data_IF_909743249717
#
_entry.id   IF_909743249717
#
_cell.length_a   1.000
_cell.length_b   1.000
_cell.length_c   1.000
_cell.angle_alpha   90.00
_cell.angle_beta   90.00
_cell.angle_gamma   90.00
#
_symmetry.space_group_name_H-M   'P 1'
#
loop_
_entity.id
_entity.type
_entity.pdbx_description
1 polymer ?
#
# COMPACT_ATOMS: atom_id res chain seq x y z
N UNK A 1 -12.35 21.61 56.25
CA UNK A 1 -11.32 21.56 55.54
C UNK A 1 -10.60 22.67 54.32
N UNK A 2 -11.72 23.53 54.86
CA UNK A 2 -11.10 24.99 53.89
C UNK A 2 -10.09 25.82 54.12
N UNK A 3 -9.48 25.19 55.26
CA UNK A 3 -8.42 26.42 55.00
C UNK A 3 -7.37 26.46 54.18
N UNK A 4 -6.62 25.57 53.70
CA UNK A 4 -5.65 25.44 52.42
C UNK A 4 -5.59 25.90 51.58
N UNK A 5 -6.45 25.92 50.59
CA UNK A 5 -7.18 26.88 49.65
C UNK A 5 -7.02 28.30 49.85
N UNK A 6 -7.70 28.74 50.89
CA UNK A 6 -8.02 30.12 50.79
C UNK A 6 -6.24 30.45 51.13
N UNK A 7 -5.40 29.98 51.99
CA UNK A 7 -3.91 30.34 52.01
C UNK A 7 -3.46 30.49 51.06
N UNK A 8 -3.21 29.49 50.02
CA UNK A 8 -2.39 29.86 48.37
C UNK A 8 -3.18 30.79 47.59
N UNK A 9 -4.48 31.27 48.01
CA UNK A 9 -5.14 32.12 47.05
C UNK A 9 -4.30 33.88 47.42
N UNK A 10 -4.42 33.54 49.07
CA UNK A 10 -3.74 34.95 49.33
C UNK A 10 -2.38 34.98 48.87
N UNK A 11 -1.23 34.11 49.47
CA UNK A 11 -0.28 33.84 49.00
C UNK A 11 0.41 34.15 47.69
N UNK A 12 -0.72 33.64 46.86
CA UNK A 12 -0.47 33.70 45.08
C UNK A 12 -0.92 35.68 45.15
N UNK A 13 -2.19 36.15 45.32
CA UNK A 13 -2.10 37.56 45.77
C UNK A 13 -0.99 38.53 45.96
N UNK A 14 -0.49 38.06 47.18
CA UNK A 14 0.50 39.00 47.67
C UNK A 14 1.58 38.86 47.25
N UNK A 15 1.91 37.57 46.15
CA UNK A 15 3.31 37.54 45.31
C UNK A 15 2.74 37.95 44.21
N UNK A 16 1.58 38.34 43.68
CA UNK A 16 1.20 39.10 42.55
C UNK A 16 1.44 40.88 42.90
N UNK A 17 1.06 41.35 43.77
CA UNK A 17 1.33 42.73 44.65
C UNK A 17 2.53 42.84 44.30
N UNK A 18 3.27 41.95 45.03
CA UNK A 18 4.62 42.40 45.27
C UNK A 18 5.40 42.13 43.66
N UNK A 19 5.12 41.04 42.70
CA UNK A 19 5.62 41.38 41.27
C UNK A 19 5.10 42.95 40.92
N UNK A 20 4.14 43.40 40.74
CA UNK A 20 3.03 44.40 40.56
C UNK A 20 3.83 45.70 40.79
N UNK A 21 4.69 45.52 42.03
CA UNK A 21 5.00 46.82 42.67
C UNK A 21 6.44 47.31 42.19
N UNK A 22 6.90 45.62 42.31
CA UNK A 22 8.48 45.68 42.32
C UNK A 22 9.11 45.45 40.64
N UNK A 23 8.35 45.25 40.14
CA UNK A 23 8.37 44.40 38.71
C UNK A 23 8.57 45.70 37.31
N UNK A 24 9.11 44.92 36.37
CA UNK A 24 9.60 46.03 35.11
C UNK A 24 8.48 45.74 33.98
N UNK A 25 7.51 46.87 33.91
CA UNK A 25 6.66 46.57 32.66
C UNK A 25 7.01 45.82 31.28
N UNK A 26 6.45 45.18 30.61
CA UNK A 26 6.93 44.01 29.83
C UNK A 26 5.75 43.89 28.59
N UNK A 27 6.46 44.05 27.31
CA UNK A 27 5.52 43.50 26.26
C UNK A 27 4.47 42.52 26.55
N UNK A 28 2.69 42.89 26.48
CA UNK A 28 2.10 42.03 27.20
C UNK A 28 2.39 40.55 26.49
N UNK A 29 1.97 39.69 27.59
CA UNK A 29 1.97 38.12 27.37
C UNK A 29 0.35 37.94 26.75
N UNK A 30 0.51 36.70 25.99
CA UNK A 30 -0.83 35.97 25.29
C UNK A 30 -1.87 36.23 26.48
N UNK A 31 -2.05 36.07 27.87
CA UNK A 31 -3.11 36.16 28.29
C UNK A 31 -3.22 37.50 28.97
N UNK A 32 -2.53 38.58 28.82
CA UNK A 32 -2.30 39.80 29.27
C UNK A 32 -2.65 40.94 28.31
N UNK A 33 -2.41 40.30 26.75
CA UNK A 33 -3.15 41.15 25.62
C UNK A 33 -4.33 40.31 25.74
N UNK A 34 -5.06 39.40 25.31
CA UNK A 34 -6.46 39.09 25.53
C UNK A 34 -7.21 39.78 26.05
N UNK A 35 -6.63 40.37 27.75
CA UNK A 35 -7.69 40.38 28.37
C UNK A 35 -7.31 41.87 28.92
N UNK A 36 -6.40 42.42 28.10
CA UNK A 36 -6.46 44.14 28.39
C UNK A 36 -5.23 44.31 29.16
N UNK A 37 -4.48 43.82 29.85
CA UNK A 37 -4.39 44.19 31.24
C UNK A 37 -2.60 43.97 30.77
N UNK A 38 -1.62 45.15 31.87
CA UNK A 38 -0.51 45.25 31.71
C UNK A 38 0.16 44.33 32.49
N UNK A 39 1.49 44.19 31.72
CA UNK A 39 2.23 42.72 31.43
C UNK A 39 3.42 43.45 32.68
N UNK A 40 3.51 42.61 33.93
CA UNK A 40 4.59 43.28 34.49
C UNK A 40 5.31 42.20 35.22
N UNK A 41 6.61 42.36 34.89
CA UNK A 41 7.34 40.59 35.51
C UNK A 41 8.44 41.46 36.73
N UNK A 42 8.64 40.85 37.62
CA UNK A 42 9.89 40.81 38.87
C UNK A 42 10.92 39.82 38.25
N UNK A 43 11.85 40.32 38.31
CA UNK A 43 13.21 39.55 37.97
C UNK A 43 13.43 38.64 38.48
N UNK A 44 13.76 37.20 38.36
CA UNK A 44 13.96 35.81 38.17
C UNK A 44 12.63 34.98 38.16
N UNK A 45 11.41 36.32 38.65
CA UNK A 45 10.26 35.06 37.94
C UNK A 45 10.14 35.08 36.42
N UNK A 46 8.82 33.42 36.68
CA UNK A 46 8.71 33.58 35.22
C UNK A 46 7.28 33.58 34.61
N UNK A 47 6.80 34.30 35.90
CA UNK A 47 5.21 34.71 35.03
C UNK A 47 5.32 36.19 35.85
N UNK A 48 4.07 37.11 35.15
CA UNK A 48 3.78 38.69 35.51
C UNK A 48 2.56 38.15 36.48
N UNK A 49 2.46 39.31 37.14
CA UNK A 49 1.93 39.68 38.26
C UNK A 49 0.34 39.23 38.10
N UNK A 50 -0.34 39.17 36.43
CA UNK A 50 -1.91 38.83 36.42
C UNK A 50 -1.85 37.64 36.18
N UNK A 51 -1.12 36.59 35.50
CA UNK A 51 -0.87 35.90 35.39
C UNK A 51 -1.02 34.74 36.41
N UNK A 52 0.33 35.67 37.55
CA UNK A 52 0.23 34.72 39.03
C UNK A 52 -0.91 35.45 39.80
N UNK A 53 -1.86 36.46 40.31
CA UNK A 53 -3.03 36.38 40.32
C UNK A 53 -3.88 35.39 40.17
N UNK A 54 -4.03 35.43 38.89
CA UNK A 54 -5.18 34.46 38.28
C UNK A 54 -4.21 32.68 38.14
N UNK A 55 -3.32 32.35 38.81
CA UNK A 55 -2.83 30.91 38.31
C UNK A 55 -2.77 30.51 36.97
N UNK A 56 -2.25 31.19 35.99
CA UNK A 56 -2.75 30.90 34.72
C UNK A 56 -1.27 30.65 34.47
N UNK A 57 -0.75 29.83 32.86
CA UNK A 57 0.50 29.85 32.01
C UNK A 57 0.52 31.32 31.96
N UNK A 58 2.28 31.65 31.89
CA UNK A 58 2.61 33.14 31.44
C UNK A 58 3.70 33.02 30.31
N UNK A 59 3.54 33.44 29.09
CA UNK A 59 4.44 33.45 28.57
C UNK A 59 5.35 34.97 27.93
N UNK A 60 5.06 35.90 29.03
CA UNK A 60 5.96 36.99 29.37
C UNK A 60 7.10 37.19 28.96
N UNK A 61 7.99 35.87 29.65
CA UNK A 61 9.27 35.59 29.60
C UNK A 61 10.13 34.45 28.51
N UNK A 62 11.17 35.38 28.19
CA UNK A 62 11.47 34.58 26.73
C UNK A 62 12.16 32.99 26.95
N UNK A 63 11.58 31.80 26.07
CA UNK A 63 12.51 30.85 26.65
C UNK A 63 13.99 30.63 27.06
N UNK A 64 13.76 29.80 27.78
CA UNK A 64 15.38 29.40 28.63
C UNK A 64 16.04 28.74 27.12
N UNK A 65 17.73 29.10 27.33
CA UNK A 65 18.71 28.57 26.29
C UNK A 65 18.36 26.71 26.45
N UNK A 66 17.99 26.33 27.34
CA UNK A 66 17.70 24.95 27.43
C UNK A 66 16.50 24.67 26.60
N UNK A 67 15.55 25.00 27.10
CA UNK A 67 14.32 25.21 26.12
C UNK A 67 14.49 25.25 24.41
N UNK A 68 16.15 26.61 24.11
CA UNK A 68 15.81 26.62 22.67
C UNK A 68 17.11 25.54 22.24
N UNK A 69 17.71 25.03 22.93
CA UNK A 69 18.38 23.83 22.67
C UNK A 69 17.72 22.64 22.47
N UNK A 70 16.14 22.57 22.93
CA UNK A 70 15.61 20.90 23.04
C UNK A 70 14.67 21.39 21.42
N UNK A 71 14.35 22.80 21.16
CA UNK A 71 14.18 23.00 19.87
C UNK A 71 15.05 22.73 18.64
N UNK A 72 16.43 22.90 19.01
CA UNK A 72 17.05 22.54 17.88
C UNK A 72 17.44 21.13 17.65
N UNK A 73 17.46 20.44 18.61
CA UNK A 73 18.03 19.42 18.25
C UNK A 73 16.81 18.43 17.87
N UNK A 74 15.32 18.42 18.41
CA UNK A 74 14.37 18.15 17.86
C UNK A 74 13.89 18.53 16.01
N UNK A 75 14.23 19.96 15.77
CA UNK A 75 14.54 20.22 14.47
C UNK A 75 15.43 19.21 13.36
N UNK A 76 16.83 19.30 14.06
CA UNK A 76 17.81 18.63 13.40
C UNK A 76 17.13 16.80 13.56
N UNK A 77 16.70 15.98 14.46
CA UNK A 77 16.14 15.02 14.14
C UNK A 77 15.10 14.96 13.22
N UNK A 78 13.76 15.73 12.87
CA UNK A 78 12.85 15.66 12.13
C UNK A 78 13.47 16.15 10.72
N UNK A 79 14.36 16.41 10.48
CA UNK A 79 15.03 17.01 9.14
C UNK A 79 15.71 15.76 8.68
N UNK A 80 16.65 15.15 9.62
CA UNK A 80 16.47 13.71 9.00
C UNK A 80 16.16 12.56 8.89
N UNK A 81 14.79 12.61 9.52
CA UNK A 81 13.70 11.46 9.31
C UNK A 81 13.40 12.02 7.91
N UNK A 82 12.56 13.33 7.92
CA UNK A 82 12.13 13.74 6.36
C UNK A 82 13.54 13.16 5.32
N UNK A 83 14.52 13.67 5.14
CA UNK A 83 15.43 13.19 4.17
C UNK A 83 15.46 11.46 3.80
N UNK A 84 15.28 10.87 5.14
CA UNK A 84 15.51 9.41 5.09
C UNK A 84 14.02 8.85 4.59
N UNK A 85 12.49 9.21 5.10
CA UNK A 85 12.07 8.92 4.58
C UNK A 85 11.53 9.32 2.85
N UNK A 86 11.90 10.57 2.35
CA UNK A 86 12.66 11.11 0.81
C UNK A 86 13.10 9.74 0.17
N UNK A 87 14.50 9.32 0.64
CA UNK A 87 14.96 8.41 -0.13
C UNK A 87 14.24 6.80 -0.06
N UNK A 88 13.59 6.92 1.07
CA UNK A 88 12.83 5.81 0.83
C UNK A 88 11.42 5.61 -0.32
N UNK A 89 11.07 6.94 -0.17
CA UNK A 89 9.99 6.94 -1.21
C UNK A 89 10.70 7.02 -2.79
N UNK A 90 11.51 7.57 -2.94
CA UNK A 90 11.91 7.28 -3.92
C UNK A 90 12.39 6.04 -4.85
N UNK A 91 13.27 5.53 -3.71
CA UNK A 91 13.55 3.75 -4.00
C UNK A 91 12.48 2.88 -3.81
N UNK A 92 11.23 3.28 -3.27
CA UNK A 92 9.89 2.91 -4.20
C UNK A 92 9.56 2.90 -4.81
N UNK A 93 9.33 4.20 -5.40
CA UNK A 93 8.74 4.82 -6.88
C UNK A 93 9.53 4.12 -7.93
N UNK A 94 11.05 4.50 -8.03
CA UNK A 94 11.86 3.59 -8.69
C UNK A 94 11.56 1.66 -8.95
N UNK A 95 11.14 0.94 -7.41
CA UNK A 95 10.90 -0.14 -7.65
C UNK A 95 9.46 -0.64 -8.54
N UNK A 96 8.34 0.77 -8.31
CA UNK A 96 7.31 0.45 -8.74
C UNK A 96 7.52 0.67 -10.25
N UNK A 97 8.44 1.74 -10.71
CA UNK A 97 8.58 1.90 -12.07
C UNK A 97 9.06 0.50 -12.82
N UNK A 98 10.18 0.03 -12.31
CA UNK A 98 10.72 -1.09 -12.97
C UNK A 98 9.18 -2.24 -13.05
N UNK A 99 8.99 -2.29 -11.72
CA UNK A 99 7.34 -3.78 -11.92
C UNK A 99 6.40 -3.22 -13.05
N UNK A 100 6.16 -1.95 -12.59
CA UNK A 100 4.96 -1.66 -14.33
C UNK A 100 5.67 -1.39 -15.86
N UNK A 101 7.39 -1.42 -15.79
CA UNK A 101 8.16 -1.85 -17.04
C UNK A 101 7.81 -3.62 -17.37
N UNK A 102 7.99 -4.23 -16.33
CA UNK A 102 8.10 -5.57 -16.22
C UNK A 102 6.56 -6.27 -16.62
N UNK A 103 5.76 -5.46 -16.32
CA UNK A 103 3.98 -6.19 -16.57
C UNK A 103 3.67 -5.55 -17.94
N UNK A 104 4.16 -4.62 -18.13
CA UNK A 104 3.75 -4.07 -19.32
C UNK A 104 4.31 -5.29 -20.86
N UNK A 105 5.97 -5.35 -20.39
CA UNK A 105 6.61 -6.59 -21.57
C UNK A 105 6.08 -7.70 -21.48
N UNK A 106 5.42 -8.36 -20.06
CA UNK A 106 4.57 -9.67 -20.00
C UNK A 106 3.47 -9.35 -20.61
N UNK A 107 2.54 -8.28 -20.35
CA UNK A 107 0.91 -8.07 -21.40
C UNK A 107 1.32 -8.03 -22.55
N UNK A 108 2.80 -7.63 -23.44
CA UNK A 108 3.31 -7.67 -24.73
C UNK A 108 2.90 -9.21 -25.52
N UNK A 109 4.22 -9.68 -24.76
CA UNK A 109 4.22 -11.01 -25.01
C UNK A 109 3.11 -11.83 -24.72
N UNK A 110 2.03 -11.82 -24.03
CA UNK A 110 0.91 -12.08 -23.77
C UNK A 110 0.44 -12.34 -25.12
N UNK A 111 0.06 -10.69 -26.14
CA UNK A 111 -0.44 -10.66 -26.70
C UNK A 111 -0.16 -11.29 -27.85
N UNK A 112 1.16 -11.11 -27.68
CA UNK A 112 1.50 -11.52 -29.23
C UNK A 112 1.77 -13.38 -29.45
N UNK A 113 1.47 -14.04 -28.18
CA UNK A 113 1.20 -15.59 -27.84
C UNK A 113 0.03 -15.84 -28.41
N UNK A 114 -1.46 -14.57 -27.84
CA UNK A 114 -2.31 -14.94 -28.28
C UNK A 114 -2.64 -14.61 -29.71
N UNK A 115 -1.98 -13.98 -30.34
CA UNK A 115 -2.24 -13.47 -31.84
C UNK A 115 -1.35 -14.77 -32.58
N UNK A 116 -0.49 -15.55 -32.46
CA UNK A 116 0.14 -16.72 -32.91
C UNK A 116 -1.07 -17.35 -33.16
N UNK A 117 -1.34 -18.10 -31.71
CA UNK A 117 -2.18 -19.02 -31.24
C UNK A 117 -3.81 -19.24 -32.21
N UNK A 118 -3.97 -17.61 -31.96
CA UNK A 118 -5.46 -17.24 -32.98
C UNK A 118 -4.92 -17.70 -34.37
N UNK A 119 -4.14 -17.19 -34.85
CA UNK A 119 -3.47 -17.76 -36.42
C UNK A 119 -3.42 -19.00 -36.52
N UNK A 120 -2.39 -19.81 -35.86
CA UNK A 120 -2.16 -21.32 -36.18
C UNK A 120 -4.14 -22.13 -35.53
N UNK A 121 -5.18 -21.54 -35.54
CA UNK A 121 -6.45 -22.29 -34.76
C UNK A 121 -7.34 -21.65 -36.04
N UNK A 122 -7.10 -20.33 -37.10
CA UNK A 122 -7.20 -20.11 -38.47
C UNK A 122 -7.15 -20.97 -39.72
N UNK A 123 -6.04 -21.51 -39.07
CA UNK A 123 -4.92 -22.21 -40.26
C UNK A 123 -5.73 -23.55 -40.45
N UNK A 124 -5.71 -24.06 -39.04
CA UNK A 124 -6.34 -25.65 -38.77
C UNK A 124 -7.81 -25.76 -39.17
N UNK A 125 -8.37 -24.76 -38.74
CA UNK A 125 -10.01 -24.52 -39.43
C UNK A 125 -10.14 -24.69 -40.90
N UNK A 126 -9.30 -23.69 -41.67
CA UNK A 126 -9.44 -23.95 -43.23
C UNK A 126 -8.71 -25.03 -43.67
N UNK A 127 -7.82 -25.70 -43.32
CA UNK A 127 -7.68 -27.33 -43.29
C UNK A 127 -8.67 -28.14 -43.01
N UNK A 128 -9.39 -28.29 -42.32
CA UNK A 128 -10.23 -29.18 -42.25
C UNK A 128 -11.68 -28.64 -42.67
N UNK A 129 -12.02 -27.98 -42.78
CA UNK A 129 -13.08 -27.30 -43.87
C UNK A 129 -12.64 -28.17 -45.22
N UNK A 130 -11.38 -27.26 -46.10
CA UNK A 130 -11.04 -27.97 -47.42
C UNK A 130 -11.05 -29.39 -46.85
N UNK A 131 -10.23 -30.13 -46.18
CA UNK A 131 -10.60 -32.07 -46.31
C UNK A 131 -12.32 -32.48 -46.46
N UNK A 132 -12.99 -31.86 -45.52
CA UNK A 132 -14.65 -31.97 -45.76
C UNK A 132 -14.48 -31.96 -47.07
N UNK A 133 -14.55 -30.64 -47.67
CA UNK A 133 -15.11 -30.46 -49.24
C UNK A 133 -14.34 -31.36 -50.07
N UNK A 134 -13.07 -32.04 -49.63
CA UNK A 134 -12.57 -33.00 -50.54
C UNK A 134 -13.30 -34.75 -50.69
N UNK A 135 -13.64 -34.96 -49.09
CA UNK A 135 -14.31 -35.97 -48.73
C UNK A 135 -15.80 -35.92 -49.25
N UNK A 136 -16.37 -34.95 -49.59
CA UNK A 136 -17.80 -35.04 -49.83
C UNK A 136 -17.81 -34.22 -51.55
N UNK A 137 -16.84 -33.91 -52.22
CA UNK A 137 -16.15 -34.05 -53.87
C UNK A 137 -16.06 -35.66 -54.12
N UNK A 138 -15.44 -36.56 -53.24
CA UNK A 138 -15.03 -38.52 -53.17
C UNK A 138 -16.42 -38.80 -52.96
N UNK A 139 -17.10 -38.39 -52.30
CA UNK A 139 -18.34 -39.21 -51.86
C UNK A 139 -19.77 -38.99 -53.06
N UNK A 140 -19.90 -37.51 -53.56
CA UNK A 140 -20.47 -37.65 -53.96
C UNK A 140 -20.34 -38.42 -55.87
N UNK A 141 -19.05 -38.63 -56.18
CA UNK A 141 -18.79 -39.22 -57.21
C UNK A 141 -19.11 -40.87 -57.10
N UNK A 142 -19.32 -41.57 -55.80
CA UNK A 142 -19.66 -43.00 -56.20
C UNK A 142 -21.64 -43.11 -56.55
N UNK A 143 -22.10 -43.97 -57.18
CA UNK A 143 -23.01 -44.22 -57.27
C UNK A 143 -23.82 -44.76 -56.08
N UNK A 144 -24.60 -44.49 -55.74
CA UNK A 144 -25.81 -45.01 -54.25
C UNK A 144 -25.57 -46.35 -54.84
N UNK A 145 -25.86 -47.29 -53.90
CA UNK A 145 -26.26 -48.71 -53.64
C UNK A 145 -27.57 -48.25 -53.06
N UNK A 146 -28.57 -49.68 -53.71
CA UNK A 146 -30.05 -49.95 -53.23
C UNK A 146 -29.73 -50.35 -51.59
N UNK A 147 -31.03 -49.79 -50.72
CA UNK A 147 -31.36 -50.35 -49.16
C UNK A 147 -31.35 -51.67 -49.17
N UNK A 148 -31.08 -52.37 -48.26
CA UNK A 148 -31.25 -53.56 -47.63
C UNK A 148 -31.26 -53.45 -46.20
N UNK A 149 -32.15 -54.38 -45.94
CA UNK A 149 -32.33 -54.04 -44.65
C UNK A 149 -31.89 -54.89 -43.38
N UNK A 150 -31.68 -55.26 -42.30
CA UNK A 150 -31.30 -55.79 -41.39
C UNK A 150 -30.45 -56.36 -40.27
N UNK A 151 -30.70 -55.62 -38.72
CA UNK A 151 -29.39 -55.60 -37.40
C UNK A 151 -28.56 -56.80 -36.98
N UNK A 152 -28.59 -56.76 -35.82
CA UNK A 152 -28.64 -55.31 -34.99
C UNK A 152 -27.17 -55.09 -34.50
N UNK A 153 -27.44 -53.88 -33.98
CA UNK A 153 -26.33 -52.63 -33.08
C UNK A 153 -25.54 -53.36 -32.64
N UNK A 154 -24.05 -53.18 -32.48
CA UNK A 154 -23.34 -52.45 -31.67
C UNK A 154 -22.58 -51.27 -31.52
N UNK A 155 -22.99 -50.62 -30.24
CA UNK A 155 -22.66 -49.65 -30.07
C UNK A 155 -21.11 -49.03 -30.19
N UNK A 156 -20.52 -47.91 -30.80
CA UNK A 156 -18.52 -47.62 -30.35
C UNK A 156 -19.30 -46.46 -29.70
N UNK A 157 -19.84 -46.56 -28.62
CA UNK A 157 -19.29 -45.41 -27.69
C UNK A 157 -18.46 -45.93 -26.39
N UNK A 158 -17.50 -46.38 -26.22
CA UNK A 158 -16.39 -46.72 -25.50
C UNK A 158 -14.59 -46.84 -25.79
N UNK A 159 -14.06 -45.73 -26.55
CA UNK A 159 -12.76 -45.76 -27.04
C UNK A 159 -12.40 -44.80 -26.53
N UNK A 160 -12.69 -43.62 -25.59
CA UNK A 160 -12.23 -42.40 -25.06
C UNK A 160 -11.64 -43.35 -23.87
N UNK A 161 -10.68 -43.37 -23.18
CA UNK A 161 -10.92 -43.57 -21.59
C UNK A 161 -10.93 -42.06 -21.00
N UNK A 162 -11.76 -42.80 -20.24
CA UNK A 162 -12.54 -41.23 -19.11
C UNK A 162 -11.39 -40.12 -18.99
N UNK A 163 -10.99 -39.09 -19.51
CA UNK A 163 -10.11 -38.39 -18.85
C UNK A 163 -10.82 -37.25 -17.83
N UNK A 164 -10.02 -38.01 -16.68
CA UNK A 164 -10.44 -37.40 -15.51
C UNK A 164 -10.84 -35.97 -15.42
N UNK A 165 -11.72 -35.20 -14.90
CA UNK A 165 -11.71 -33.85 -14.72
C UNK A 165 -10.93 -33.60 -13.69
N UNK A 166 -10.01 -33.73 -12.82
CA UNK A 166 -9.30 -33.52 -11.95
C UNK A 166 -7.87 -32.77 -13.04
N UNK A 167 -7.90 -33.43 -13.95
CA UNK A 167 -6.77 -32.97 -14.85
C UNK A 167 -6.58 -30.96 -15.10
N UNK A 168 -8.09 -30.68 -15.61
CA UNK A 168 -8.21 -29.23 -15.47
C UNK A 168 -8.21 -28.72 -14.08
N UNK A 169 -8.10 -29.20 -12.85
CA UNK A 169 -8.28 -28.55 -11.60
C UNK A 169 -6.92 -27.70 -11.21
N UNK A 170 -6.53 -26.65 -10.66
CA UNK A 170 -5.50 -25.94 -10.27
C UNK A 170 -4.37 -26.57 -9.35
N UNK A 171 -5.11 -27.81 -8.83
CA UNK A 171 -4.24 -28.84 -7.57
C UNK A 171 -3.56 -29.73 -8.25
N UNK A 172 -3.58 -30.31 -9.74
CA UNK A 172 -2.91 -31.07 -10.77
C UNK A 172 -1.61 -31.07 -10.77
N UNK A 173 -1.87 -29.65 -11.10
CA UNK A 173 0.07 -29.35 -11.65
C UNK A 173 0.95 -28.87 -10.10
N UNK A 174 0.64 -28.83 -9.10
CA UNK A 174 1.15 -28.70 -8.13
C UNK A 174 2.04 -29.92 -7.86
N UNK A 175 1.93 -30.66 -8.21
CA UNK A 175 2.74 -32.19 -8.08
C UNK A 175 3.56 -31.81 -8.83
N UNK A 176 4.01 -31.78 -10.34
CA UNK A 176 4.78 -31.98 -11.51
C UNK A 176 5.94 -31.24 -10.58
N UNK A 177 6.11 -30.91 -10.17
CA UNK A 177 7.23 -29.89 -9.53
C UNK A 177 8.36 -31.14 -8.68
N UNK A 178 8.04 -32.07 -8.28
CA UNK A 178 8.75 -32.46 -7.01
C UNK A 178 9.76 -33.77 -7.13
N UNK A 179 9.45 -34.24 -8.39
CA UNK A 179 10.33 -36.17 -8.17
C UNK A 179 10.59 -35.71 -9.85
N UNK A 180 11.22 -35.38 -10.35
CA UNK A 180 11.32 -35.76 -11.78
C UNK A 180 12.98 -36.00 -11.81
N UNK A 181 13.32 -37.15 -10.96
CA UNK A 181 14.82 -37.66 -11.09
C UNK A 181 15.07 -38.16 -12.66
N UNK A 182 15.93 -37.56 -12.94
CA UNK A 182 16.54 -37.63 -14.34
C UNK A 182 16.71 -39.52 -14.14
N UNK A 183 16.15 -40.43 -15.32
CA UNK A 183 17.58 -42.02 -15.21
C UNK A 183 18.32 -41.17 -16.36
N UNK A 184 19.49 -41.60 -15.75
CA UNK A 184 20.98 -41.49 -16.23
C UNK A 184 20.96 -42.06 -17.56
N UNK A 185 22.04 -41.63 -18.35
CA UNK A 185 21.68 -42.48 -19.58
C UNK A 185 22.92 -43.80 -19.34
N UNK A 186 23.17 -44.45 -19.83
CA UNK A 186 24.02 -45.78 -19.63
C UNK A 186 24.31 -46.11 -21.55
N UNK A 187 25.38 -46.04 -22.01
CA UNK A 187 25.63 -46.27 -22.76
C UNK A 187 26.72 -47.70 -22.40
N UNK A 188 26.93 -48.69 -22.63
CA UNK A 188 27.85 -49.48 -22.43
C UNK A 188 27.10 -51.55 -22.97
#
# INVERSE_FOLDING_TARGET
MSSSKHTKIKERQLLADRIERNGIPMPSCANCLRNGRSCIVAPGHRRCSECTRRNSKCDACAPSAAEWEKLRVEEERLEAEEEAAAAQEQEAYARRMRLRKQQKALKLRGAEMLRRGLRTLDELDEAEEKDRLEAEARDALLPSPPTTTSGPATSPHDLFPDVDPSVFSPGYWATWGADASTPGATHG
#
